data_IF_712166364527
#
_entry.id   IF_712166364527
#
_cell.length_a   1.000
_cell.length_b   1.000
_cell.length_c   1.000
_cell.angle_alpha   90.00
_cell.angle_beta   90.00
_cell.angle_gamma   90.00
#
_symmetry.space_group_name_H-M   'P 1'
#
loop_
_entity.id
_entity.type
_entity.pdbx_description
1 polymer ?
#
# COMPACT_ATOMS: atom_id res chain seq x y z
N UNK A 1 -8.47 15.67 6.41
CA UNK A 1 -7.50 16.03 7.12
C UNK A 1 -7.67 16.03 8.61
N UNK A 2 -7.16 14.68 9.44
CA UNK A 2 -7.42 14.62 11.06
C UNK A 2 -7.17 15.45 11.75
N UNK A 3 -8.18 15.92 12.79
CA UNK A 3 -8.12 17.29 13.57
C UNK A 3 -6.42 17.53 14.15
N UNK A 4 -5.76 16.08 13.94
CA UNK A 4 -4.09 16.41 15.21
C UNK A 4 -3.19 16.91 13.07
N UNK A 5 -3.53 17.35 12.59
CA UNK A 5 -2.54 17.90 11.02
C UNK A 5 -2.16 16.54 10.43
N UNK A 6 -2.31 15.27 11.17
CA UNK A 6 -2.00 13.80 10.14
C UNK A 6 -3.32 13.41 9.11
N UNK A 7 -2.51 12.82 7.82
CA UNK A 7 -3.41 12.45 6.98
C UNK A 7 -3.62 11.00 7.41
N UNK A 8 -4.40 10.45 7.80
CA UNK A 8 -4.62 9.08 7.78
C UNK A 8 -5.25 8.16 6.52
N UNK A 9 -5.31 7.05 6.33
CA UNK A 9 -5.66 6.00 5.22
C UNK A 9 -7.03 6.50 5.55
N UNK A 10 -7.83 6.75 4.55
CA UNK A 10 -9.31 6.80 4.72
C UNK A 10 -10.19 5.16 4.38
N UNK A 11 -10.58 5.10 5.99
CA UNK A 11 -10.69 3.77 5.49
C UNK A 11 -12.51 3.72 6.11
N UNK A 12 -13.15 4.25 4.71
CA UNK A 12 -14.47 4.68 4.00
C UNK A 12 -14.50 3.96 2.41
N UNK A 13 -15.32 3.16 2.26
CA UNK A 13 -15.10 2.26 0.87
C UNK A 13 -15.40 3.01 -0.02
N UNK A 14 -16.19 4.20 0.18
CA UNK A 14 -16.71 5.39 -0.85
C UNK A 14 -16.20 6.79 0.13
N UNK A 15 -16.43 7.90 -1.07
CA UNK A 15 -16.20 9.45 -0.30
C UNK A 15 -17.64 9.40 0.20
N UNK A 16 -17.64 10.22 1.36
CA UNK A 16 -18.93 10.92 1.55
C UNK A 16 -19.80 11.65 0.76
N UNK A 17 -18.52 12.19 -0.05
CA UNK A 17 -18.80 13.71 -1.08
C UNK A 17 -20.08 13.05 -2.07
N UNK A 18 -20.85 13.36 -2.48
CA UNK A 18 -21.91 12.79 -3.60
C UNK A 18 -21.24 12.82 -5.40
N UNK A 19 -20.12 13.62 -5.63
CA UNK A 19 -19.45 13.62 -6.92
C UNK A 19 -18.55 12.65 -6.45
N UNK A 20 -17.48 12.18 -5.88
CA UNK A 20 -16.63 11.97 -5.70
C UNK A 20 -16.44 10.01 -6.30
N UNK A 21 -15.85 10.01 -7.85
CA UNK A 21 -15.74 9.11 -8.30
C UNK A 21 -14.61 7.62 -7.53
N UNK A 22 -13.98 8.03 -6.54
CA UNK A 22 -13.34 7.22 -5.89
C UNK A 22 -14.03 6.19 -4.93
N UNK A 23 -13.83 4.94 -5.23
CA UNK A 23 -14.20 3.91 -4.71
C UNK A 23 -12.82 2.94 -4.45
N UNK A 24 -13.36 2.54 -3.43
CA UNK A 24 -12.13 1.89 -2.58
C UNK A 24 -11.94 0.32 -3.20
N UNK A 25 -11.27 -0.02 -4.35
CA UNK A 25 -11.07 -1.78 -5.01
C UNK A 25 -10.58 -2.87 -3.80
N UNK A 26 -11.20 -3.90 -3.62
CA UNK A 26 -11.14 -4.32 -2.92
C UNK A 26 -9.44 -5.06 -2.73
N UNK A 27 -9.30 -5.50 -4.10
CA UNK A 27 -7.90 -5.47 -4.06
C UNK A 27 -7.03 -4.62 -4.61
N UNK A 28 -7.04 -3.43 -4.28
CA UNK A 28 -6.07 -2.70 -3.95
C UNK A 28 -4.61 -2.22 -3.45
N UNK A 29 -4.64 -3.38 -2.89
CA UNK A 29 -3.06 -3.74 -2.13
C UNK A 29 -2.57 -4.63 -2.98
N UNK A 30 -3.13 -6.02 -2.92
CA UNK A 30 -2.69 -6.67 -4.08
C UNK A 30 -2.30 -6.22 -5.30
N UNK A 31 -3.08 -5.75 -5.68
CA UNK A 31 -2.42 -4.95 -7.30
C UNK A 31 -1.48 -3.71 -6.92
N UNK A 32 -1.09 -3.38 -5.56
CA UNK A 32 0.15 -2.52 -5.32
C UNK A 32 1.18 -3.16 -5.61
N UNK A 33 1.22 -4.32 -4.57
CA UNK A 33 2.49 -5.56 -4.26
C UNK A 33 2.68 -6.31 -5.99
N UNK A 34 2.24 -6.45 -6.68
CA UNK A 34 2.36 -6.86 -7.83
C UNK A 34 3.26 -5.72 -8.48
N UNK A 35 2.42 -4.48 -8.77
CA UNK A 35 3.18 -3.50 -9.57
C UNK A 35 4.83 -3.01 -8.62
N UNK A 36 5.01 -3.46 -7.85
CA UNK A 36 6.25 -3.20 -6.77
C UNK A 36 7.06 -4.63 -7.24
N UNK A 37 6.28 -5.88 -7.29
CA UNK A 37 6.90 -6.45 -7.58
C UNK A 37 7.77 -6.93 -9.32
N UNK A 38 6.66 -6.60 -9.96
CA UNK A 38 7.00 -5.98 -11.24
C UNK A 38 8.05 -5.46 -11.55
N UNK A 39 8.80 -4.57 -10.28
CA UNK A 39 10.24 -3.68 -11.04
C UNK A 39 11.14 -3.98 -10.87
N UNK A 40 12.66 -3.80 -11.82
CA UNK A 40 14.07 -4.45 -11.60
C UNK A 40 14.16 -4.38 -9.43
N UNK A 41 15.20 -5.24 -9.56
CA UNK A 41 15.74 -5.81 -8.53
C UNK A 41 16.17 -4.60 -7.25
N UNK A 42 17.28 -3.58 -8.25
CA UNK A 42 17.72 -2.38 -7.86
C UNK A 42 16.43 -1.24 -7.47
N UNK A 43 15.51 -1.22 -7.93
CA UNK A 43 14.56 -0.34 -8.02
C UNK A 43 13.68 -0.95 -6.75
N UNK A 44 13.56 -2.22 -6.74
CA UNK A 44 12.91 -2.41 -5.27
C UNK A 44 13.55 -2.39 -4.15
N UNK A 45 14.88 -2.93 -3.94
CA UNK A 45 15.75 -2.34 -2.64
C UNK A 45 15.77 -1.03 -3.03
N UNK A 46 15.59 -0.12 -3.66
CA UNK A 46 15.82 1.84 -3.25
C UNK A 46 14.04 1.68 -2.42
N UNK A 47 13.52 1.39 -3.14
CA UNK A 47 12.14 1.77 -2.34
C UNK A 47 11.76 0.85 -0.91
N UNK A 48 11.77 0.01 -1.25
CA UNK A 48 12.39 -0.95 0.20
C UNK A 48 13.22 0.14 1.41
N UNK A 49 14.37 0.40 1.01
CA UNK A 49 15.68 1.00 2.00
C UNK A 49 14.68 2.21 2.22
N UNK A 50 14.42 3.10 1.19
CA UNK A 50 14.02 4.71 1.46
C UNK A 50 12.20 4.51 2.40
N UNK A 51 11.17 3.45 2.00
CA UNK A 51 10.46 3.56 2.85
C UNK A 51 9.86 2.68 3.48
N UNK A 52 10.57 1.62 3.55
CA UNK A 52 10.28 0.38 4.73
C UNK A 52 11.39 -0.06 5.64
N UNK A 53 12.58 0.47 5.37
CA UNK A 53 13.37 -0.02 6.50
C UNK A 53 14.65 -1.14 5.84
N UNK A 54 14.51 -1.46 4.51
CA UNK A 54 15.71 -2.56 3.55
C UNK A 54 14.26 -3.66 3.99
N UNK A 55 12.97 -3.58 4.18
CA UNK A 55 11.99 -4.87 4.57
C UNK A 55 11.14 -4.62 3.07
N UNK A 56 11.00 -5.60 2.12
CA UNK A 56 10.25 -5.87 1.26
C UNK A 56 8.47 -6.34 1.58
N UNK A 57 7.49 -5.74 1.55
CA UNK A 57 6.61 -6.06 2.45
C UNK A 57 5.75 -6.79 1.36
N UNK A 58 5.99 -6.49 -0.44
CA UNK A 58 5.26 -7.10 -1.48
C UNK A 58 5.90 -8.67 -1.64
N UNK A 59 6.89 -9.28 -0.90
CA UNK A 59 7.38 -10.16 -0.94
C UNK A 59 7.45 -11.03 -0.09
N UNK A 60 7.49 -10.58 1.03
CA UNK A 60 7.21 -11.05 2.57
C UNK A 60 6.16 -11.74 3.16
N UNK A 61 4.74 -11.52 2.42
CA UNK A 61 3.55 -11.44 2.63
C UNK A 61 3.17 -12.91 2.66
N UNK A 62 4.13 -14.23 1.94
CA UNK A 62 4.01 -15.54 1.75
C UNK A 62 4.78 -16.05 3.31
N UNK A 63 5.34 -15.39 4.06
CA UNK A 63 6.19 -15.96 4.50
C UNK A 63 5.56 -15.54 6.34
N UNK A 64 4.46 -14.91 6.41
CA UNK A 64 3.74 -15.01 7.66
C UNK A 64 2.73 -16.34 7.82
N UNK A 65 2.49 -16.95 7.44
CA UNK A 65 1.57 -18.34 7.35
C UNK A 65 2.29 -19.20 8.18
N UNK A 66 3.61 -19.12 8.59
CA UNK A 66 4.15 -20.89 9.78
C UNK A 66 4.88 -19.87 10.64
N UNK A 67 3.80 -19.37 11.77
CA UNK A 67 4.20 -19.76 13.17
C UNK A 67 2.66 -19.85 13.89
#
# INVERSE_FOLDING_TARGET
>A
MLENGKCRWLNVPKCRGTKCSYYQKTNSLEKAQDRLRSLDEEVQVRIAKKYYGGFRPWVDTEAKSRR
#
